data_IF_676418077098
#
_entry.id   IF_676418077098
#
_cell.length_a   1.000
_cell.length_b   1.000
_cell.length_c   1.000
_cell.angle_alpha   90.00
_cell.angle_beta   90.00
_cell.angle_gamma   90.00
#
_symmetry.space_group_name_H-M   'P 1'
#
loop_
_entity.id
_entity.type
_entity.pdbx_description
1 polymer ?
#
# COMPACT_ATOMS: atom_id res chain seq x y z
N UNK A 1 3.51 29.26 18.50
CA UNK A 1 2.34 28.83 18.04
C UNK A 1 2.82 27.57 17.23
N UNK A 2 1.98 26.20 17.56
CA UNK A 2 2.33 24.87 17.13
C UNK A 2 1.34 24.84 16.01
N UNK A 3 2.22 24.90 14.76
CA UNK A 3 1.13 24.51 13.09
C UNK A 3 0.50 23.69 13.78
N UNK A 4 -1.09 24.14 13.61
CA UNK A 4 -1.92 23.09 13.75
C UNK A 4 -1.79 21.85 12.85
N UNK A 5 -1.60 20.59 12.94
CA UNK A 5 -1.11 19.46 12.38
C UNK A 5 -2.24 18.90 11.82
N UNK A 6 -3.16 19.55 10.65
CA UNK A 6 -3.89 18.90 9.82
C UNK A 6 -4.09 17.61 9.22
N UNK A 7 -4.09 16.52 9.80
CA UNK A 7 -3.99 15.52 9.32
C UNK A 7 -4.99 14.90 8.08
N UNK A 8 -5.53 14.84 7.20
CA UNK A 8 -6.16 14.60 6.35
C UNK A 8 -6.69 13.04 6.44
N UNK A 9 -7.28 13.03 7.17
CA UNK A 9 -7.78 11.17 7.66
C UNK A 9 -8.36 10.74 7.30
N UNK A 10 -9.26 11.27 6.21
CA UNK A 10 -9.92 10.59 4.97
C UNK A 10 -9.22 10.20 3.56
N UNK A 11 -8.24 11.41 3.53
CA UNK A 11 -7.05 11.26 2.00
C UNK A 11 -6.45 10.30 2.39
N UNK A 12 -6.12 10.07 3.93
CA UNK A 12 -5.01 8.68 4.25
C UNK A 12 -6.06 7.67 3.76
N UNK A 13 -6.97 7.72 4.28
CA UNK A 13 -7.82 6.27 4.27
C UNK A 13 -8.24 5.67 2.56
N UNK A 14 -8.68 6.91 2.06
CA UNK A 14 -8.70 6.66 0.43
C UNK A 14 -6.92 6.82 -0.21
N UNK A 15 -6.39 6.99 0.17
CA UNK A 15 -5.32 6.68 -0.53
C UNK A 15 -4.77 5.13 -0.14
N UNK A 16 -5.29 4.92 1.01
CA UNK A 16 -5.04 3.22 1.78
C UNK A 16 -5.40 2.11 0.79
N UNK A 17 -6.75 2.45 0.44
CA UNK A 17 -7.61 1.90 -0.21
C UNK A 17 -7.33 1.81 -2.08
N UNK A 18 -7.23 2.73 -2.46
CA UNK A 18 -6.27 2.56 -3.26
C UNK A 18 -5.38 1.93 -3.91
N UNK A 19 -4.08 2.32 -2.72
CA UNK A 19 -2.69 1.06 -2.69
C UNK A 19 -3.33 -0.72 -2.44
N UNK A 20 -4.31 -0.79 -1.91
CA UNK A 20 -4.81 -2.11 -1.29
C UNK A 20 -5.60 -1.93 -3.14
N UNK A 21 -5.87 -1.96 -3.87
CA UNK A 21 -6.34 -2.19 -5.25
C UNK A 21 -5.29 -2.48 -5.62
N UNK A 22 -4.26 -1.73 -5.91
CA UNK A 22 -2.99 -1.83 -7.01
C UNK A 22 -2.11 -3.11 -6.42
N UNK A 23 -1.95 -3.16 -5.08
CA UNK A 23 -1.31 -4.42 -4.84
C UNK A 23 -2.32 -5.92 -5.04
N UNK A 24 -3.33 -6.23 -5.33
CA UNK A 24 -4.24 -6.60 -5.38
C UNK A 24 -4.56 -7.20 -6.90
N UNK A 25 -4.53 -6.13 -7.87
CA UNK A 25 -4.73 -6.11 -9.24
C UNK A 25 -3.39 -5.99 -10.25
N UNK A 26 -1.96 -6.04 -9.18
CA UNK A 26 -1.10 -5.88 -9.66
C UNK A 26 -0.32 -7.00 -10.59
N UNK A 27 -1.21 -8.35 -9.78
CA UNK A 27 -0.28 -9.67 -10.50
C UNK A 27 -1.80 -10.53 -11.46
N UNK A 28 -2.56 -9.98 -11.62
CA UNK A 28 -3.78 -10.62 -12.44
C UNK A 28 -3.01 -11.40 -13.54
N UNK A 29 -2.14 -11.33 -14.39
CA UNK A 29 -1.39 -11.64 -15.52
C UNK A 29 -0.19 -13.13 -15.38
N UNK A 30 -0.47 -13.73 -14.24
CA UNK A 30 0.85 -14.68 -14.01
C UNK A 30 0.72 -15.53 -14.39
N UNK A 31 -0.26 -16.13 -15.16
CA UNK A 31 -0.93 -17.11 -16.23
C UNK A 31 -1.53 -17.20 -17.44
N UNK A 32 -1.28 -15.80 -18.06
CA UNK A 32 -1.96 -15.22 -19.06
C UNK A 32 -0.89 -14.97 -20.42
N UNK A 33 0.20 -15.16 -20.33
CA UNK A 33 0.61 -14.51 -21.31
C UNK A 33 1.98 -15.80 -21.76
N UNK A 34 1.76 -16.50 -22.84
CA UNK A 34 2.19 -17.53 -23.31
C UNK A 34 3.23 -17.09 -24.41
N UNK A 35 4.76 -17.01 -23.76
CA UNK A 35 5.56 -16.06 -24.85
C UNK A 35 5.95 -16.98 -25.99
N UNK A 36 5.48 -18.45 -25.64
CA UNK A 36 6.30 -19.83 -27.13
C UNK A 36 5.02 -19.28 -28.03
N UNK A 37 3.90 -18.82 -27.45
CA UNK A 37 2.92 -18.92 -28.29
C UNK A 37 3.28 -18.01 -29.26
N UNK A 38 3.68 -16.49 -28.10
CA UNK A 38 3.49 -15.46 -29.15
C UNK A 38 4.94 -15.11 -30.06
N UNK A 39 5.92 -16.10 -29.68
CA UNK A 39 7.01 -15.32 -29.94
C UNK A 39 7.54 -16.45 -30.86
N UNK A 40 7.49 -17.78 -30.41
CA UNK A 40 7.90 -18.81 -31.02
C UNK A 40 9.32 -19.28 -30.68
N UNK A 41 9.62 -20.65 -30.54
CA UNK A 41 11.16 -20.66 -30.10
C UNK A 41 12.41 -20.15 -29.50
N UNK A 42 12.55 -20.04 -30.88
CA UNK A 42 13.90 -19.03 -31.43
C UNK A 42 14.01 -17.66 -30.61
N UNK A 43 13.04 -16.86 -30.17
CA UNK A 43 12.67 -15.87 -29.45
C UNK A 43 12.21 -15.96 -28.20
N UNK A 44 11.66 -17.43 -27.68
CA UNK A 44 11.49 -17.39 -26.12
C UNK A 44 12.49 -17.52 -25.28
N UNK A 45 13.47 -18.33 -26.20
CA UNK A 45 14.99 -18.61 -25.32
C UNK A 45 15.77 -17.65 -25.38
N UNK A 46 15.73 -16.99 -24.41
CA UNK A 46 16.89 -16.07 -23.58
C UNK A 46 15.95 -14.69 -23.45
N UNK A 47 16.04 -13.75 -24.37
CA UNK A 47 15.17 -12.51 -24.64
C UNK A 47 13.67 -12.03 -24.22
N UNK A 48 13.12 -13.29 -24.70
CA UNK A 48 11.29 -13.26 -23.45
C UNK A 48 11.47 -13.67 -22.32
N UNK A 49 12.57 -14.68 -21.90
CA UNK A 49 12.42 -15.26 -20.05
C UNK A 49 13.14 -14.06 -19.71
N UNK A 50 14.14 -13.49 -20.06
CA UNK A 50 14.88 -12.48 -19.72
C UNK A 50 14.09 -11.39 -19.08
N UNK A 51 12.81 -11.41 -19.91
CA UNK A 51 12.11 -9.95 -19.76
C UNK A 51 11.00 -10.46 -18.66
N UNK A 52 10.31 -11.99 -19.44
CA UNK A 52 9.32 -11.98 -18.08
C UNK A 52 10.03 -12.25 -16.42
N UNK A 53 11.46 -13.02 -16.08
CA UNK A 53 11.79 -12.45 -15.06
C UNK A 53 11.94 -11.60 -14.21
N UNK A 54 12.16 -10.68 -14.94
CA UNK A 54 12.78 -9.42 -14.73
C UNK A 54 10.79 -8.45 -14.34
N UNK A 55 10.52 -8.30 -15.15
CA UNK A 55 8.86 -8.03 -15.47
C UNK A 55 8.53 -8.56 -13.85
N UNK A 56 7.96 -10.21 -13.57
CA UNK A 56 7.79 -10.48 -12.60
C UNK A 56 8.53 -10.27 -11.42
N UNK A 57 9.80 -9.46 -11.23
CA UNK A 57 10.36 -9.28 -9.95
C UNK A 57 9.91 -8.04 -9.88
N UNK A 58 9.72 -7.39 -10.98
CA UNK A 58 9.29 -6.09 -10.73
C UNK A 58 7.96 -5.72 -10.07
N UNK A 59 6.94 -6.49 -10.75
CA UNK A 59 5.35 -6.49 -10.15
C UNK A 59 5.58 -6.84 -8.46
N UNK A 60 6.56 -7.71 -8.21
CA UNK A 60 6.88 -8.48 -6.69
C UNK A 60 7.01 -7.29 -5.81
N UNK A 61 8.25 -6.62 -6.20
CA UNK A 61 9.23 -5.18 -5.65
C UNK A 61 7.88 -3.76 -5.63
N UNK A 62 7.30 -3.83 -6.59
CA UNK A 62 6.02 -3.33 -6.75
C UNK A 62 4.52 -3.19 -5.23
N UNK A 63 4.31 -4.67 -5.30
CA UNK A 63 3.81 -5.07 -4.69
C UNK A 63 3.85 -4.76 -2.72
N UNK A 64 5.68 -4.91 -2.40
CA UNK A 64 6.00 -4.98 -1.27
C UNK A 64 5.94 -3.37 -0.87
N UNK A 65 6.38 -2.18 -2.14
CA UNK A 65 6.60 -0.93 -1.55
C UNK A 65 5.41 -0.97 -1.43
N UNK A 66 4.04 -0.93 -2.07
CA UNK A 66 2.21 -0.37 -2.09
C UNK A 66 2.27 -0.90 -0.91
N UNK A 67 2.46 -2.30 -0.27
CA UNK A 67 1.85 -2.85 1.13
C UNK A 67 2.50 -1.97 2.35
N UNK A 68 4.15 -1.69 2.53
CA UNK A 68 4.64 -0.78 3.24
C UNK A 68 4.21 0.54 2.85
N UNK A 69 3.84 1.61 2.03
CA UNK A 69 3.17 2.75 2.48
C UNK A 69 1.79 2.10 2.95
N UNK A 70 1.00 1.22 2.40
CA UNK A 70 -0.69 1.11 3.17
C UNK A 70 -0.17 0.66 4.50
N UNK A 71 0.94 0.26 5.21
CA UNK A 71 1.02 -0.19 6.30
C UNK A 71 1.16 1.39 7.18
N UNK A 72 2.26 2.11 6.81
CA UNK A 72 2.93 3.33 7.07
C UNK A 72 1.44 4.28 7.10
N UNK A 73 0.89 4.61 6.51
CA UNK A 73 -0.48 4.92 6.35
C UNK A 73 -1.50 4.42 7.75
N UNK A 74 -1.93 3.22 7.43
CA UNK A 74 -2.68 2.43 9.20
C UNK A 74 -1.64 2.75 9.75
N UNK A 75 -0.50 2.59 10.27
CA UNK A 75 0.01 3.23 11.34
C UNK A 75 -0.11 4.68 11.71
N UNK A 76 0.22 5.54 10.97
CA UNK A 76 -0.02 6.75 11.24
C UNK A 76 -1.61 7.16 11.26
N UNK A 77 -2.95 6.64 11.11
CA UNK A 77 -4.31 6.61 11.11
C UNK A 77 -4.86 6.16 12.63
N UNK A 78 -3.90 4.92 12.99
CA UNK A 78 -4.32 4.20 14.33
C UNK A 78 -3.34 4.96 15.79
N UNK A 79 -2.53 5.99 15.10
CA UNK A 79 -1.65 6.32 16.34
C UNK A 79 -2.18 7.83 16.57
N UNK A 80 -3.14 8.43 15.96
CA UNK A 80 -4.01 9.68 15.82
C UNK A 80 -4.95 9.36 16.54
N UNK A 81 -5.97 7.93 15.81
CA UNK A 81 -6.61 7.98 16.68
C UNK A 81 -6.56 7.40 18.36
N UNK A 82 -5.65 6.75 18.83
CA UNK A 82 -4.39 6.76 19.84
C UNK A 82 -4.75 7.90 20.58
N UNK A 83 -4.13 8.64 19.97
CA UNK A 83 -4.03 10.20 20.34
C UNK A 83 -5.19 11.13 21.13
N UNK A 84 -6.24 11.13 20.10
CA UNK A 84 -7.48 11.49 20.16
C UNK A 84 -8.67 10.96 21.70
N UNK A 85 -7.87 9.48 21.52
CA UNK A 85 -8.47 9.11 22.36
C UNK A 85 -7.43 9.43 24.24
N UNK A 86 -6.69 9.56 24.08
CA UNK A 86 -5.48 9.28 25.19
C UNK A 86 -6.11 11.20 25.38
N UNK A 87 -5.89 11.52 24.82
CA UNK A 87 -6.68 13.06 25.30
C UNK A 87 -8.20 13.50 25.02
N UNK A 88 -8.61 12.43 24.96
CA UNK A 88 -10.68 12.66 25.06
C UNK A 88 -10.69 12.56 26.58
N UNK A 89 -9.86 11.02 26.88
CA UNK A 89 -9.70 10.49 28.46
C UNK A 89 -9.20 11.34 29.37
N UNK A 90 -8.24 12.08 29.34
CA UNK A 90 -7.60 13.21 30.21
C UNK A 90 -8.75 14.20 30.32
N UNK A 91 -9.29 14.19 29.64
CA UNK A 91 -10.20 15.86 29.63
C UNK A 91 -11.79 15.02 30.33
N UNK A 92 -12.30 13.92 30.07
CA UNK A 92 -13.08 13.45 31.15
C UNK A 92 -12.87 13.13 32.24
N UNK A 93 -11.60 12.91 32.94
CA UNK A 93 -10.81 12.67 34.38
C UNK A 93 -10.86 14.39 34.97
N UNK A 94 -10.59 15.07 34.10
CA UNK A 94 -10.23 16.38 34.74
C UNK A 94 -11.51 17.11 34.69
N UNK A 95 -12.27 16.96 33.94
CA UNK A 95 -14.19 17.40 34.20
C UNK A 95 -14.87 17.31 35.42
N UNK A 96 -14.96 15.73 35.96
CA UNK A 96 -15.73 15.12 37.29
C UNK A 96 -15.17 15.83 38.83
N UNK A 97 -14.17 16.61 38.48
CA UNK A 97 -14.08 17.20 40.02
C UNK A 97 -14.54 18.81 40.07
N UNK A 98 -15.49 18.79 40.66
CA UNK A 98 -16.30 20.50 41.03
C UNK A 98 -17.74 19.36 41.87
#
# INVERSE_FOLDING_TARGET
MASDVNIPGSELQEAQDMLGFVHDYIDIGHHTFDFDAAFGPELSHGSAQNFEKRWTDGKHQLQKQVQGVRDAIGNILSSFEKTDQDAASNLDDGSGAR
#
